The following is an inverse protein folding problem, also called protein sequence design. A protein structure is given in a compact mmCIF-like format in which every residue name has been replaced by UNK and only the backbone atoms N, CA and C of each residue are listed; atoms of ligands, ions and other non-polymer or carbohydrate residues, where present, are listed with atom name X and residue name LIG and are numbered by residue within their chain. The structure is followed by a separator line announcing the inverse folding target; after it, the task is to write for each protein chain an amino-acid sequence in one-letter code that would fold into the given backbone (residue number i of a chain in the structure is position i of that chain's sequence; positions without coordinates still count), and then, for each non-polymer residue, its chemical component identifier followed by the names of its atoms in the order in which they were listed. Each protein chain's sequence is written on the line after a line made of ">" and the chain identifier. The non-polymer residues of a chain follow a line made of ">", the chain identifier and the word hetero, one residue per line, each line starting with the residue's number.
data_IF_636939789648
#
_entry.id   IF_636939789648
#
_cell.length_a   1.000
_cell.length_b   1.000
_cell.length_c   1.000
_cell.angle_alpha   90.00
_cell.angle_beta   90.00
_cell.angle_gamma   90.00
#
_symmetry.space_group_name_H-M   'P 1'
#
loop_
_entity.id
_entity.type
_entity.pdbx_description
1 polymer ?
#
# COMPACT_ATOMS: atom_id res chain seq x y z
N UNK A 1 -12.63 17.17 -9.20
CA UNK A 1 -11.05 17.22 -9.82
C UNK A 1 -10.52 17.45 -8.52
N UNK A 2 -10.75 18.05 -6.92
CA UNK A 2 -9.88 17.92 -5.77
C UNK A 2 -9.11 17.01 -5.12
N UNK A 3 -9.90 16.07 -5.52
CA UNK A 3 -9.43 14.70 -4.71
C UNK A 3 -8.04 14.42 -5.60
N UNK A 4 -8.05 14.59 -6.48
CA UNK A 4 -6.85 14.16 -7.59
C UNK A 4 -5.22 14.93 -7.33
N UNK A 5 -5.32 15.80 -6.91
CA UNK A 5 -4.32 16.53 -6.51
C UNK A 5 -3.93 16.76 -4.73
N UNK A 6 -4.94 16.66 -4.19
CA UNK A 6 -4.69 16.16 -2.30
C UNK A 6 -4.29 15.06 -2.59
N UNK A 7 -4.49 14.10 -3.68
CA UNK A 7 -4.35 12.46 -3.32
C UNK A 7 -2.68 12.09 -3.66
N UNK A 8 -1.88 13.08 -4.63
CA UNK A 8 -0.42 12.88 -5.18
C UNK A 8 0.04 13.75 -4.42
N UNK A 9 -0.40 15.06 -4.09
CA UNK A 9 0.13 15.75 -2.79
C UNK A 9 0.43 14.82 -1.50
N UNK A 10 -1.19 14.09 -1.06
CA UNK A 10 -0.99 14.00 0.13
C UNK A 10 0.06 12.63 0.18
N UNK A 11 0.05 11.56 -1.08
CA UNK A 11 0.72 10.76 -1.10
C UNK A 11 2.69 10.93 -0.68
N UNK A 12 2.56 12.17 -1.92
CA UNK A 12 3.74 12.87 -2.28
C UNK A 12 4.31 13.38 -0.51
N UNK A 13 3.37 13.98 0.08
CA UNK A 13 4.07 14.61 1.09
C UNK A 13 4.18 13.92 2.89
N UNK A 14 3.21 12.66 2.74
CA UNK A 14 3.56 11.70 3.73
C UNK A 14 4.75 10.94 3.44
N UNK A 15 4.85 10.17 2.20
CA UNK A 15 6.05 9.57 1.97
C UNK A 15 7.14 10.60 1.86
N UNK A 16 7.16 12.42 2.12
CA UNK A 16 8.28 12.91 2.52
C UNK A 16 8.80 13.74 3.68
N UNK A 17 7.51 13.29 4.54
CA UNK A 17 7.45 13.31 5.83
C UNK A 17 8.03 12.13 6.77
N UNK A 18 7.97 10.60 6.30
CA UNK A 18 9.00 10.08 6.51
C UNK A 18 10.77 10.13 6.22
N UNK A 19 10.97 10.32 4.45
CA UNK A 19 12.43 10.72 4.68
C UNK A 19 13.10 11.56 5.25
N UNK A 20 12.63 12.41 6.34
CA UNK A 20 13.48 12.88 7.07
C UNK A 20 14.17 12.14 8.44
N UNK A 21 14.83 10.73 8.01
CA UNK A 21 15.23 10.03 9.46
C UNK A 21 16.75 11.17 9.55
N UNK A 22 16.75 12.28 9.56
CA UNK A 22 17.49 13.04 10.01
C UNK A 22 17.93 12.34 11.50
N UNK A 23 19.20 12.76 12.03
CA UNK A 23 19.84 11.76 13.22
C UNK A 23 19.18 12.38 14.41
N UNK A 24 18.63 12.11 15.39
CA UNK A 24 17.66 12.85 16.38
C UNK A 24 18.18 13.81 17.22
N UNK A 25 17.64 14.68 17.24
CA UNK A 25 17.57 16.04 18.44
C UNK A 25 16.56 15.44 19.11
N UNK A 26 17.15 15.31 20.82
CA UNK A 26 15.74 14.30 21.64
C UNK A 26 14.80 15.76 21.55
N UNK A 27 14.82 16.44 21.34
CA UNK A 27 13.10 17.27 21.36
C UNK A 27 12.30 16.92 20.69
N UNK A 28 12.48 16.17 19.93
CA UNK A 28 11.21 15.30 19.00
C UNK A 28 10.57 14.05 19.41
N UNK A 29 10.96 13.05 20.54
CA UNK A 29 10.70 11.89 20.76
C UNK A 29 9.15 12.02 21.11
N UNK A 30 8.49 12.84 21.20
CA UNK A 30 7.30 13.24 22.02
C UNK A 30 6.11 13.13 20.00
N UNK A 31 6.60 13.71 19.16
CA UNK A 31 6.10 13.91 18.18
C UNK A 31 6.12 12.66 17.07
N UNK A 32 7.48 11.82 17.24
CA UNK A 32 7.26 10.49 16.76
C UNK A 32 6.82 9.41 17.32
N UNK A 33 6.85 9.95 18.69
CA UNK A 33 6.11 8.33 19.43
C UNK A 33 4.38 8.71 18.95
N UNK A 34 3.71 9.65 19.04
CA UNK A 34 2.43 10.44 18.37
C UNK A 34 2.70 9.87 16.94
N UNK A 35 3.95 9.79 16.55
CA UNK A 35 3.32 9.29 14.31
C UNK A 35 3.34 8.04 15.01
N UNK A 36 3.71 7.02 15.53
CA UNK A 36 3.29 5.77 15.66
C UNK A 36 2.13 5.51 16.23
N UNK A 37 1.57 5.77 17.36
CA UNK A 37 1.06 5.48 18.20
C UNK A 37 -0.56 6.03 17.89
N UNK A 38 -0.49 7.21 17.37
CA UNK A 38 -1.79 7.50 16.41
C UNK A 38 -2.29 6.71 15.39
N UNK A 39 -1.46 6.13 14.80
CA UNK A 39 -2.60 5.18 13.61
C UNK A 39 -3.08 3.74 14.40
N UNK A 40 -2.43 3.39 15.67
CA UNK A 40 -2.73 2.41 16.22
C UNK A 40 -3.88 3.05 16.84
N UNK A 41 -4.26 3.96 17.88
CA UNK A 41 -5.11 4.37 18.23
C UNK A 41 -6.63 4.34 17.40
N UNK A 42 -6.20 5.11 15.94
CA UNK A 42 -7.05 5.30 15.17
C UNK A 42 -7.96 4.25 14.71
N UNK A 43 -6.95 3.16 14.74
CA UNK A 43 -7.38 2.01 13.89
C UNK A 43 -8.31 0.95 14.57
N UNK A 44 -7.65 1.11 16.23
CA UNK A 44 -8.35 0.55 17.08
C UNK A 44 -9.17 1.35 17.84
N UNK A 45 -9.76 2.44 17.79
CA UNK A 45 -10.98 2.94 18.20
C UNK A 45 -12.06 3.00 16.87
N UNK A 46 -11.74 2.27 15.77
CA UNK A 46 -12.68 2.14 14.90
C UNK A 46 -12.81 0.78 15.08
N UNK A 47 -12.12 -0.35 15.37
CA UNK A 47 -12.29 -1.29 15.58
C UNK A 47 -13.37 -1.34 16.93
N UNK A 48 -12.67 -1.00 17.90
CA UNK A 48 -13.77 -0.98 19.67
C UNK A 48 -15.18 -0.44 18.54
N UNK A 49 -14.75 0.50 18.12
CA UNK A 49 -16.68 0.97 18.16
C UNK A 49 -17.30 0.28 16.95
N UNK A 50 -16.54 -0.47 15.79
CA UNK A 50 -17.20 -1.81 15.24
C UNK A 50 -18.01 -2.97 16.00
N UNK A 51 -16.99 -3.64 17.32
CA UNK A 51 -17.07 -4.54 17.32
C UNK A 51 -17.29 -4.95 19.29
N UNK A 52 -17.51 -3.44 19.61
CA UNK A 52 -18.57 -3.44 21.09
C UNK A 52 -19.82 -3.98 20.85
N UNK A 53 -20.18 -5.05 21.85
CA UNK A 53 -21.39 -5.72 21.79
C UNK A 53 -21.68 -6.82 21.32
N UNK A 54 -20.73 -7.34 20.23
CA UNK A 54 -21.00 -8.39 19.71
C UNK A 54 -20.44 -9.76 20.54
N UNK A 55 -20.82 -10.65 20.55
CA UNK A 55 -20.81 -12.01 20.86
C UNK A 55 -19.61 -12.50 20.06
N UNK A 56 -18.56 -12.71 21.00
CA UNK A 56 -17.48 -13.83 20.09
C UNK A 56 -17.64 -14.70 19.71
N UNK A 57 -17.88 -15.78 20.50
CA UNK A 57 -18.79 -17.19 20.52
C UNK A 57 -19.57 -17.06 19.16
N UNK A 58 -20.63 -15.96 18.92
CA UNK A 58 -21.08 -16.53 17.05
C UNK A 58 -20.02 -16.34 16.27
N UNK A 59 -19.24 -15.17 16.07
CA UNK A 59 -18.14 -14.91 15.14
C UNK A 59 -17.39 -16.64 15.35
N UNK A 60 -16.85 -16.84 16.29
CA UNK A 60 -16.12 -18.75 16.31
C UNK A 60 -17.00 -19.59 15.43
N UNK A 61 -18.31 -19.26 16.17
CA UNK A 61 -19.35 -20.77 15.34
C UNK A 61 -19.49 -20.18 14.01
N UNK A 62 -19.87 -18.70 13.39
CA UNK A 62 -19.13 -18.53 11.89
C UNK A 62 -18.21 -19.09 11.21
N UNK A 63 -17.17 -18.52 12.10
CA UNK A 63 -15.45 -19.05 11.29
C UNK A 63 -15.93 -20.99 11.37
N UNK A 64 -15.75 -21.79 11.88
CA UNK A 64 -15.66 -23.03 12.13
C UNK A 64 -16.85 -23.82 11.81
N UNK A 65 -18.57 -23.47 11.72
CA UNK A 65 -19.54 -24.13 11.27
C UNK A 65 -19.79 -23.93 9.65
N UNK A 66 -19.90 -22.40 9.71
CA UNK A 66 -20.64 -21.70 8.24
C UNK A 66 -19.68 -21.42 7.28
N UNK A 67 -18.52 -21.25 7.81
CA UNK A 67 -17.81 -20.78 6.59
C UNK A 67 -16.81 -21.90 5.45
N UNK A 68 -17.11 -21.49 4.47
CA UNK A 68 -16.85 -22.57 3.37
C UNK A 68 -15.27 -22.17 3.27
N UNK A 69 -14.40 -23.02 4.05
CA UNK A 69 -12.65 -23.08 4.05
C UNK A 69 -12.11 -23.36 2.59
N UNK A 70 -12.66 -24.16 1.46
CA UNK A 70 -12.40 -24.26 0.31
C UNK A 70 -12.25 -23.20 -0.34
N UNK A 71 -13.37 -22.29 -0.58
CA UNK A 71 -13.28 -20.87 -1.40
C UNK A 71 -11.86 -20.05 -0.49
N UNK A 72 -11.98 -19.97 0.87
CA UNK A 72 -10.74 -19.50 1.02
C UNK A 72 -9.46 -20.17 0.90
N UNK A 73 -9.29 -21.35 1.06
CA UNK A 73 -7.83 -21.50 0.81
C UNK A 73 -7.73 -21.33 -0.82
N UNK A 74 -8.64 -21.93 -1.46
CA UNK A 74 -8.71 -21.44 -3.08
C UNK A 74 -8.16 -19.37 -3.23
N UNK A 75 -8.55 -18.88 -2.48
CA UNK A 75 -8.17 -17.64 -2.90
C UNK A 75 -6.74 -17.21 -2.31
N UNK A 76 -6.14 -17.88 -1.90
CA UNK A 76 -4.93 -17.73 -1.03
C UNK A 76 -3.45 -18.04 -2.20
N UNK A 77 -3.43 -18.71 -3.66
CA UNK A 77 -2.61 -18.84 -4.59
C UNK A 77 -2.51 -17.18 -5.05
N UNK A 78 -3.69 -16.48 -5.25
CA UNK A 78 -4.08 -15.29 -5.63
C UNK A 78 -3.34 -14.31 -5.11
N UNK A 79 -3.58 -14.71 -3.71
CA UNK A 79 -2.93 -13.56 -3.13
C UNK A 79 -1.35 -13.46 -3.04
N UNK A 80 -0.74 -14.48 -2.79
CA UNK A 80 0.49 -15.24 -2.92
C UNK A 80 1.34 -14.62 -3.99
N UNK A 81 0.34 -15.01 -5.42
CA UNK A 81 0.92 -14.70 -6.92
C UNK A 81 0.75 -12.93 -7.18
N UNK A 82 -0.12 -12.35 -5.86
CA UNK A 82 -0.03 -10.88 -6.49
C UNK A 82 1.43 -10.01 -5.59
N UNK A 83 1.60 -10.96 -4.51
CA UNK A 83 3.17 -10.29 -4.20
C UNK A 83 3.79 -10.70 -5.05
N UNK A 84 3.99 -12.16 -5.60
CA UNK A 84 5.14 -12.27 -6.33
C UNK A 84 5.44 -11.74 -7.58
N UNK A 85 3.97 -11.02 -8.20
CA UNK A 85 4.00 -10.47 -9.30
C UNK A 85 4.76 -9.01 -9.12
N UNK A 86 4.45 -8.43 -8.02
CA UNK A 86 5.46 -7.32 -7.53
C UNK A 86 6.39 -7.62 -7.29
N UNK A 87 7.11 -8.46 -6.67
CA UNK A 87 8.72 -8.67 -6.22
C UNK A 87 9.02 -9.04 -7.74
N UNK A 88 8.76 -9.70 -9.15
CA UNK A 88 9.07 -9.62 -10.38
C UNK A 88 9.20 -8.52 -11.27
N UNK A 89 7.93 -7.62 -10.75
CA UNK A 89 8.50 -6.43 -11.33
C UNK A 89 8.83 -5.66 -10.59
N UNK A 90 9.18 -5.33 -9.60
CA UNK A 90 10.39 -4.39 -9.33
C UNK A 90 11.90 -4.85 -9.54
N UNK A 91 11.99 -6.00 -9.58
CA UNK A 91 13.21 -6.61 -10.33
C UNK A 91 13.33 -5.57 -11.82
N UNK A 92 12.51 -5.63 -12.51
CA UNK A 92 12.80 -4.97 -13.83
C UNK A 92 12.74 -3.57 -13.75
N UNK A 93 12.56 -2.72 -12.26
CA UNK A 93 12.51 -1.75 -12.57
C UNK A 93 14.17 -1.06 -12.06
N UNK A 94 14.50 -2.18 -11.06
CA UNK A 94 16.19 -2.41 -10.52
C UNK A 94 17.46 -2.64 -11.17
N UNK A 95 16.97 -3.18 -12.26
CA UNK A 95 17.54 -3.89 -13.37
C UNK A 95 18.72 -2.91 -14.12
N UNK A 96 17.56 -1.96 -14.79
CA UNK A 96 18.60 -0.22 -15.22
C UNK A 96 19.74 0.33 -14.16
N UNK A 97 19.33 0.58 -13.07
CA UNK A 97 19.59 1.17 -11.92
C UNK A 97 21.30 0.45 -11.53
N UNK A 98 21.00 -1.29 -11.69
CA UNK A 98 22.31 -1.65 -11.68
C UNK A 98 23.56 -1.47 -12.73
N UNK A 99 22.80 -1.23 -13.67
CA UNK A 99 23.55 -1.27 -15.31
C UNK A 99 24.78 0.01 -15.44
N UNK A 100 24.25 1.17 -14.45
CA UNK A 100 24.15 2.41 -14.36
C UNK A 100 25.16 3.12 -13.04
N UNK A 101 25.59 1.94 -12.66
CA UNK A 101 26.43 1.93 -10.77
C UNK A 101 27.66 1.71 -11.44
N UNK A 102 28.62 2.79 -11.68
CA UNK A 102 30.03 2.87 -11.81
C UNK A 102 30.73 2.38 -10.52
N UNK A 103 31.52 1.21 -10.88
CA UNK A 103 31.96 0.34 -9.59
C UNK A 103 33.16 1.84 -8.74
N UNK A 104 32.92 2.40 -8.02
CA UNK A 104 33.28 2.81 -7.52
C UNK A 104 34.11 2.40 -6.21
N UNK A 105 34.34 1.34 -6.15
CA UNK A 105 35.08 0.36 -5.07
C UNK A 105 35.95 0.26 -5.99
N UNK A 106 37.45 0.46 -5.61
CA UNK A 106 38.93 -0.05 -5.46
C UNK A 106 38.98 -1.65 -5.77
N UNK A 107 38.53 -1.73 -7.41
CA UNK A 107 38.72 -3.18 -7.49
C UNK A 107 38.58 -4.57 -6.35
N UNK A 108 37.21 -5.18 -6.42
CA UNK A 108 37.48 -7.02 -6.33
C UNK A 108 38.06 -7.71 -7.48
N UNK A 109 39.01 -8.13 -7.51
CA UNK A 109 39.17 -9.14 -8.94
C UNK A 109 38.29 -9.90 -9.33
N UNK A 110 36.84 -9.90 -9.55
CA UNK A 110 35.73 -10.34 -10.04
C UNK A 110 34.97 -9.41 -10.82
N UNK A 111 34.52 -9.45 -11.88
CA UNK A 111 33.69 -8.98 -12.76
C UNK A 111 32.08 -9.22 -11.78
N UNK A 112 31.84 -9.19 -10.70
CA UNK A 112 30.51 -9.71 -10.16
C UNK A 112 29.82 -8.33 -10.51
N UNK A 113 29.21 -8.15 -11.03
CA UNK A 113 27.74 -7.17 -11.20
C UNK A 113 26.88 -7.56 -10.04
N UNK A 114 26.75 -6.23 -9.55
CA UNK A 114 26.04 -6.56 -8.08
C UNK A 114 24.69 -6.22 -9.08
N UNK A 115 23.63 -7.48 -8.74
CA UNK A 115 22.63 -7.53 -9.39
C UNK A 115 21.23 -8.38 -8.34
N UNK A 116 20.12 -7.79 -8.25
CA UNK A 116 19.31 -8.35 -7.20
C UNK A 116 18.15 -9.06 -7.76
N UNK A 117 19.21 -10.47 -6.70
CA UNK A 117 17.83 -11.58 -7.20
C UNK A 117 16.52 -12.04 -7.28
N UNK A 118 15.89 -12.25 -7.80
CA UNK A 118 14.34 -12.36 -8.15
C UNK A 118 13.69 -13.18 -6.32
N UNK A 119 14.37 -14.27 -6.26
CA UNK A 119 14.12 -14.45 -4.96
C UNK A 119 14.32 -13.50 -4.03
N UNK A 120 15.59 -12.80 -3.63
CA UNK A 120 15.42 -11.83 -2.52
C UNK A 120 14.14 -10.54 -3.01
N UNK A 121 13.98 -10.28 -4.21
CA UNK A 121 13.05 -9.42 -4.16
C UNK A 121 11.88 -9.45 -4.32
N UNK A 122 11.26 -11.10 -3.95
CA UNK A 122 9.79 -11.88 -3.57
C UNK A 122 9.66 -11.64 -2.37
N UNK A 123 10.92 -12.26 -1.57
CA UNK A 123 11.24 -11.94 -0.29
C UNK A 123 11.19 -11.08 0.28
N UNK A 124 11.83 -10.40 0.05
CA UNK A 124 11.74 -8.60 0.34
C UNK A 124 9.89 -7.72 0.51
N UNK A 125 9.23 -8.32 -0.34
CA UNK A 125 8.37 -8.09 -0.45
C UNK A 125 7.09 -8.16 0.11
N UNK A 126 7.15 -9.89 0.84
CA UNK A 126 6.77 -10.48 1.70
C UNK A 126 6.71 -10.31 2.84
N UNK A 127 8.38 -9.81 3.12
CA UNK A 127 8.69 -9.37 5.10
C UNK A 127 8.12 -7.56 4.42
N UNK A 128 8.21 -6.89 3.73
CA UNK A 128 7.32 -5.44 3.61
C UNK A 128 5.97 -5.70 4.00
N UNK A 129 5.28 -6.65 3.32
CA UNK A 129 3.45 -6.86 3.56
C UNK A 129 3.58 -7.04 5.13
N UNK A 130 4.82 -7.92 5.76
CA UNK A 130 4.50 -8.28 7.41
C UNK A 130 5.20 -7.32 7.89
N UNK A 131 5.72 -6.32 7.61
CA UNK A 131 6.46 -5.50 8.43
C UNK A 131 4.95 -4.18 8.69
N UNK A 132 4.37 -3.96 7.84
CA UNK A 132 3.40 -3.09 7.29
C UNK A 132 2.10 -3.17 8.28
N UNK A 133 2.04 -4.64 8.74
CA UNK A 133 1.14 -5.24 9.34
C UNK A 133 1.35 -4.43 11.30
N UNK A 134 2.98 -4.18 11.49
CA UNK A 134 3.31 -3.57 12.83
C UNK A 134 3.24 -2.27 12.79
N UNK A 135 3.94 -1.38 11.49
CA UNK A 135 3.93 0.07 11.13
C UNK A 135 3.65 0.24 10.16
N UNK A 136 2.56 0.89 9.85
CA UNK A 136 2.21 1.56 8.66
C UNK A 136 3.46 2.25 7.69
N UNK A 137 2.71 1.23 6.26
CA UNK A 137 4.15 1.99 5.09
C UNK A 137 5.40 1.90 5.72
N UNK A 138 6.08 1.24 6.94
CA UNK A 138 7.31 0.52 7.45
C UNK A 138 7.90 -0.35 6.00
N UNK A 139 7.76 -1.10 5.43
CA UNK A 139 7.47 -2.50 4.53
C UNK A 139 8.13 -1.62 3.34
N UNK A 140 8.05 -0.14 2.89
CA UNK A 140 8.54 0.25 2.10
C UNK A 140 10.39 0.64 2.29
N UNK A 141 10.11 0.58 3.68
CA UNK A 141 11.89 0.95 3.84
C UNK A 141 12.37 -0.74 3.97
N UNK A 142 11.82 -1.72 4.61
CA UNK A 142 11.98 -2.70 5.02
C UNK A 142 12.42 -3.61 3.79
N UNK A 143 12.05 -3.38 2.64
CA UNK A 143 12.24 -4.00 1.34
C UNK A 143 13.61 -3.82 0.62
N UNK A 144 13.64 -2.00 0.74
CA UNK A 144 15.18 -1.66 0.53
C UNK A 144 16.01 -2.11 1.16
N UNK A 145 15.85 -2.02 2.66
CA UNK A 145 17.00 -2.68 3.36
C UNK A 145 17.37 -4.30 3.36
N UNK A 146 16.12 -5.28 3.69
CA UNK A 146 16.35 -6.29 2.50
C UNK A 146 17.89 -6.42 1.39
N UNK A 147 17.31 -5.48 0.51
CA UNK A 147 17.97 -5.88 -0.81
C UNK A 147 19.47 -5.39 -0.69
N UNK A 148 19.31 -4.35 -0.04
CA UNK A 148 21.03 -3.49 0.97
C UNK A 148 21.73 -4.88 0.95
N UNK A 149 20.97 -5.42 2.39
CA UNK A 149 21.65 -6.32 2.65
C UNK A 149 22.19 -7.86 2.43
N UNK A 150 21.12 -8.15 1.64
CA UNK A 150 21.66 -9.62 0.78
C UNK A 150 21.94 -9.32 -0.89
N UNK A 151 21.80 -8.09 -1.31
CA UNK A 151 22.64 -8.46 -2.95
C UNK A 151 23.06 -6.76 -2.49
N UNK A 152 23.57 -5.89 -2.07
CA UNK A 152 24.20 -4.63 -1.91
C UNK A 152 23.63 -3.62 -2.98
N UNK A 153 22.28 -4.28 -3.02
CA UNK A 153 21.92 -2.74 -3.65
C UNK A 153 21.53 -1.47 -3.10
N UNK A 154 21.94 -0.06 -3.69
CA UNK A 154 21.56 1.12 -2.77
C UNK A 154 20.81 1.49 -2.31
N UNK A 155 20.41 1.50 -1.10
CA UNK A 155 19.15 1.76 -0.27
C UNK A 155 18.31 2.95 -1.19
N UNK A 156 19.19 3.79 -1.61
CA UNK A 156 18.54 5.34 -1.56
C UNK A 156 17.92 4.90 -3.11
N UNK A 157 18.79 4.24 -4.04
CA UNK A 157 17.66 3.85 -5.42
C UNK A 157 17.30 3.02 -5.28
N UNK A 158 17.17 1.33 -4.41
CA UNK A 158 16.11 0.87 -4.32
C UNK A 158 15.15 1.86 -3.77
N UNK A 159 14.86 2.82 -2.89
CA UNK A 159 13.72 3.12 -2.56
C UNK A 159 12.97 3.82 -3.72
N UNK A 160 13.80 4.98 -4.57
CA UNK A 160 13.70 5.50 -5.81
C UNK A 160 12.49 4.69 -6.57
N UNK A 161 12.94 3.34 -7.09
CA UNK A 161 12.11 2.54 -7.70
C UNK A 161 11.16 2.33 -7.10
N UNK A 162 10.98 2.45 -5.42
CA UNK A 162 9.80 1.67 -4.49
C UNK A 162 8.59 3.11 -5.22
N UNK A 163 9.11 4.31 -5.35
CA UNK A 163 8.59 5.45 -5.30
C UNK A 163 7.61 5.47 -6.49
N UNK A 164 8.66 5.11 -7.64
CA UNK A 164 7.90 4.82 -9.01
C UNK A 164 7.15 3.55 -9.08
N UNK A 165 7.11 2.77 -8.67
CA UNK A 165 6.09 1.58 -8.41
C UNK A 165 4.68 2.25 -7.70
N UNK A 166 4.83 3.02 -6.83
CA UNK A 166 3.69 3.52 -6.19
C UNK A 166 3.25 4.72 -7.10
N UNK A 167 3.85 5.51 -7.29
CA UNK A 167 3.19 6.15 -8.75
C UNK A 167 2.39 5.22 -9.99
N UNK A 168 3.00 4.41 -10.47
CA UNK A 168 2.16 3.29 -11.44
C UNK A 168 0.96 2.60 -10.79
N UNK A 169 0.58 1.83 -9.72
CA UNK A 169 0.17 1.47 -8.50
C UNK A 169 -1.43 2.67 -8.38
N UNK A 170 -0.67 3.74 -8.36
CA UNK A 170 -1.81 5.05 -8.24
C UNK A 170 -2.46 5.01 -9.37
N UNK A 171 -1.76 5.08 -10.63
CA UNK A 171 -2.62 5.22 -11.83
C UNK A 171 -3.37 4.31 -12.42
N UNK A 172 -2.78 2.68 -12.19
CA UNK A 172 -3.84 2.07 -12.49
C UNK A 172 -5.19 1.93 -11.11
N UNK A 173 -5.48 2.36 -10.16
CA UNK A 173 -6.05 2.28 -9.35
C UNK A 173 -7.17 3.60 -9.86
N UNK A 174 -6.54 4.46 -9.79
CA UNK A 174 -7.48 5.39 -10.54
C UNK A 174 -7.89 5.26 -12.06
N UNK A 175 -7.32 4.29 -12.88
CA UNK A 175 -7.61 4.12 -14.02
C UNK A 175 -9.00 3.10 -14.06
N UNK A 176 -8.75 2.36 -13.30
CA UNK A 176 -9.91 0.76 -12.98
C UNK A 176 -10.99 1.35 -11.63
N UNK A 177 -11.13 1.98 -10.76
CA UNK A 177 -11.60 2.97 -10.32
C UNK A 177 -13.21 3.89 -11.24
N UNK A 178 -11.91 4.42 -11.81
CA UNK A 178 -12.72 5.49 -12.80
C UNK A 178 -13.68 4.25 -13.30
N UNK A 179 -12.96 3.08 -13.65
CA UNK A 179 -14.00 2.73 -15.24
C UNK A 179 -14.96 1.80 -14.18
N UNK A 180 -14.79 1.57 -13.12
CA UNK A 180 -15.57 1.06 -12.17
C UNK A 180 -17.20 1.94 -11.91
N UNK A 181 -16.76 2.58 -11.41
CA UNK A 181 -17.57 4.37 -11.07
C UNK A 181 -18.52 4.37 -12.09
N UNK A 182 -18.26 4.59 -13.53
CA UNK A 182 -18.97 4.47 -14.57
C UNK A 182 -19.86 2.93 -14.86
N UNK A 183 -19.31 2.04 -14.64
CA UNK A 183 -20.35 0.84 -14.89
C UNK A 183 -21.30 1.01 -13.86
N UNK A 184 -20.67 1.25 -12.75
CA UNK A 184 -21.85 0.82 -10.86
C UNK A 184 -22.31 2.33 -10.77
N UNK A 185 -22.60 3.44 -11.61
CA UNK A 185 -22.93 5.10 -11.19
C UNK A 185 -24.52 4.76 -10.25
N UNK A 186 -25.10 4.02 -10.91
CA UNK A 186 -26.46 3.46 -10.20
C UNK A 186 -26.38 3.09 -8.86
N UNK A 187 -25.55 2.88 -8.41
CA UNK A 187 -24.96 2.10 -7.19
C UNK A 187 -24.56 3.12 -5.91
N UNK A 188 -23.63 4.03 -6.68
CA UNK A 188 -22.87 5.06 -6.24
C UNK A 188 -23.68 6.33 -6.23
N UNK A 189 -24.45 6.44 -7.00
CA UNK A 189 -25.65 7.27 -6.63
C UNK A 189 -26.84 6.84 -5.49
N UNK A 190 -27.36 5.65 -5.03
CA UNK A 190 -27.94 5.00 -3.82
C UNK A 190 -27.04 5.50 -2.60
N UNK A 191 -26.09 5.21 -2.63
CA UNK A 191 -24.96 5.37 -1.43
C UNK A 191 -24.97 7.03 -1.10
N UNK A 192 -24.74 7.97 -2.46
CA UNK A 192 -24.79 9.08 -1.92
C UNK A 192 -26.22 9.85 -0.96
N UNK A 193 -27.15 9.19 -1.86
CA UNK A 193 -28.38 9.36 -1.56
C UNK A 193 -28.62 9.01 -0.06
N UNK A 194 -28.26 7.89 0.30
CA UNK A 194 -28.60 7.38 2.00
C UNK A 194 -27.63 8.03 2.82
N UNK A 195 -26.18 8.24 2.56
CA UNK A 195 -25.43 8.74 3.27
C UNK A 195 -25.67 10.74 3.27
N UNK A 196 -26.95 11.09 2.57
CA UNK A 196 -26.89 12.28 2.44
C UNK A 196 -25.99 13.49 1.93
N UNK A 197 -25.37 12.57 1.58
CA UNK A 197 -23.43 13.45 0.73
C UNK A 197 -23.95 13.74 -0.73
N UNK A 198 -25.21 14.63 -1.25
CA UNK A 198 -25.27 15.49 -2.90
C UNK A 198 -23.52 15.67 -3.22
N UNK A 199 -23.53 14.96 -4.27
CA UNK A 199 -22.53 15.76 -5.20
C UNK A 199 -22.52 17.03 -5.62
N UNK A 200 -23.93 17.85 -5.49
CA UNK A 200 -23.88 19.14 -5.71
C UNK A 200 -23.36 19.72 -4.62
N UNK A 201 -23.63 19.23 -3.10
CA UNK A 201 -23.45 19.73 -2.25
C UNK A 201 -21.61 20.39 -1.62
N UNK A 202 -21.24 19.01 -2.51
CA UNK A 202 -19.69 18.88 -2.42
C UNK A 202 -19.22 19.63 -3.23
N UNK A 203 -20.08 19.76 -4.62
CA UNK A 203 -19.69 21.31 -5.75
C UNK A 203 -19.96 22.57 -5.27
N UNK A 204 -20.91 23.08 -4.40
CA UNK A 204 -21.18 24.03 -3.91
C UNK A 204 -20.64 24.49 -2.75
N UNK A 205 -19.53 23.85 -2.00
CA UNK A 205 -18.89 23.97 -0.95
C UNK A 205 -17.45 24.07 -1.48
N UNK A 206 -17.47 24.66 -2.98
CA UNK A 206 -15.99 24.89 -4.21
C UNK A 206 -16.83 25.89 -4.41
N UNK A 207 -17.33 26.72 -4.04
CA UNK A 207 -17.43 28.53 -3.90
C UNK A 207 -15.66 28.64 -4.50
N UNK A 208 -15.78 30.17 -5.10
CA UNK A 208 -14.54 30.51 -5.79
C UNK A 208 -13.86 30.85 -4.48
N UNK A 209 -14.45 31.38 -3.41
CA UNK A 209 -13.43 31.67 -2.27
C UNK A 209 -12.92 30.36 -1.71
N UNK A 210 -13.21 28.98 -1.51
CA UNK A 210 -12.63 27.78 -1.31
C UNK A 210 -11.34 27.24 -2.16
N UNK A 211 -11.75 27.78 -3.55
CA UNK A 211 -10.50 28.05 -4.41
C UNK A 211 -9.76 28.51 -4.44
N UNK A 212 -9.62 29.80 -3.73
CA UNK A 212 -8.81 30.58 -3.33
C UNK A 212 -8.15 30.72 -1.78
N UNK A 213 -8.98 29.95 -1.19
CA UNK A 213 -8.22 29.31 0.24
C UNK A 213 -7.42 28.23 -0.24
N UNK A 214 -7.75 27.36 -0.77
CA UNK A 214 -6.84 26.13 -1.52
C UNK A 214 -5.54 26.32 -2.19
N UNK A 215 -5.62 27.56 -3.11
CA UNK A 215 -4.25 27.71 -4.00
C UNK A 215 -3.80 28.80 -2.78
N UNK A 216 -3.83 29.65 -1.81
CA UNK A 216 -3.60 30.57 -0.83
C UNK A 216 -2.84 29.24 0.09
N UNK A 217 -3.73 28.33 0.75
CA UNK A 217 -2.52 27.76 1.43
C UNK A 217 -1.82 26.53 0.93
N UNK A 218 -1.97 26.04 -0.14
CA UNK A 218 -0.56 25.57 -1.20
C UNK A 218 0.62 26.39 -1.80
N UNK A 219 -0.04 27.85 -1.56
CA UNK A 219 1.60 28.66 -2.05
C UNK A 219 2.27 28.99 -0.72
N UNK A 220 1.07 29.35 0.74
CA UNK A 220 2.30 29.29 1.69
C UNK A 220 2.88 28.15 1.99
N UNK A 221 2.57 26.48 1.97
CA UNK A 221 3.06 25.82 2.01
C UNK A 221 4.30 25.61 0.66
N UNK A 222 4.27 26.14 0.06
CA UNK A 222 5.53 26.11 -1.23
C UNK A 222 6.26 27.15 -0.95
N UNK A 223 6.21 28.30 -0.21
CA UNK A 223 6.75 29.25 0.61
C UNK A 223 7.82 28.91 1.65
N UNK A 224 7.40 28.06 2.39
CA UNK A 224 7.61 27.74 3.75
C UNK A 224 8.44 26.77 3.36
N UNK A 225 8.17 25.45 2.80
CA UNK A 225 9.00 24.44 2.36
C UNK A 225 10.54 25.19 1.41
N UNK A 226 10.17 26.46 0.60
CA UNK A 226 11.18 27.00 0.38
C UNK A 226 12.19 27.70 1.31
N UNK A 227 11.91 28.40 2.16
CA UNK A 227 12.15 28.97 3.62
C UNK A 227 12.93 27.73 3.96
N UNK A 228 12.52 26.56 4.56
CA UNK A 228 12.79 25.23 5.05
C UNK A 228 14.27 24.59 4.49
N UNK A 229 14.28 24.59 2.95
CA UNK A 229 15.00 24.24 2.32
C UNK A 229 16.46 25.24 2.09
N UNK A 230 16.14 26.56 2.13
CA UNK A 230 17.54 27.60 2.34
C UNK A 230 18.44 27.29 3.39
N UNK A 231 18.26 26.33 4.29
CA UNK A 231 18.92 25.86 5.46
C UNK A 231 20.36 24.91 4.35
N UNK A 232 21.80 25.68 4.04
CA UNK A 232 22.62 24.63 2.98
C UNK A 232 23.24 23.47 3.80
N UNK A 233 23.15 23.14 4.75
CA UNK A 233 22.90 21.35 5.27
C UNK A 233 22.00 21.02 4.64
N UNK A 234 20.83 21.05 4.83
CA UNK A 234 19.66 20.06 4.80
C UNK A 234 19.73 20.21 3.59
N UNK A 235 19.83 21.35 2.26
CA UNK A 235 19.67 21.31 0.96
C UNK A 235 20.45 20.12 0.25
N UNK A 236 21.71 20.39 0.60
CA UNK A 236 21.99 19.47 0.25
C UNK A 236 22.43 17.53 0.39
N UNK A 237 21.88 17.38 1.39
CA UNK A 237 20.93 15.68 2.24
C UNK A 237 20.19 15.66 1.36
N UNK A 238 18.90 16.56 1.37
CA UNK A 238 17.36 16.21 0.35
C UNK A 238 17.71 16.43 -1.32
N UNK A 239 18.70 17.01 -1.50
CA UNK A 239 19.33 17.50 -3.07
C UNK A 239 20.06 15.94 -3.40
N UNK A 240 20.86 14.99 -2.71
CA UNK A 240 21.35 13.33 -3.22
C UNK A 240 20.01 12.67 -2.84
N UNK A 241 19.04 12.87 -1.78
CA UNK A 241 17.96 11.97 -2.20
C UNK A 241 16.90 12.02 -3.10
N UNK A 242 16.38 13.23 -3.35
CA UNK A 242 15.85 13.75 -4.54
C UNK A 242 16.56 13.43 -5.94
N UNK A 243 17.80 13.29 -6.02
CA UNK A 243 18.64 12.41 -6.96
C UNK A 243 18.15 11.15 -7.10
N UNK A 244 18.56 10.55 -6.08
CA UNK A 244 18.38 9.32 -5.91
C UNK A 244 16.72 8.47 -6.40
N UNK A 245 16.17 9.15 -5.83
CA UNK A 245 14.53 9.74 -6.28
C UNK A 245 14.26 9.95 -7.64
N UNK A 246 15.06 10.80 -8.34
CA UNK A 246 14.92 10.68 -10.02
C UNK A 246 15.43 9.82 -10.76
N UNK A 247 16.42 9.22 -10.36
CA UNK A 247 17.29 8.28 -10.84
C UNK A 247 15.83 6.88 -11.13
N UNK A 248 15.08 6.55 -9.74
CA UNK A 248 14.39 5.53 -9.39
C UNK A 248 13.52 5.72 -10.60
N UNK A 249 12.88 7.11 -10.94
CA UNK A 249 11.66 8.06 -12.03
C UNK A 249 11.92 7.13 -13.02
N UNK A 250 13.79 7.53 -13.59
CA UNK A 250 14.00 7.31 -15.17
C UNK A 250 14.20 6.16 -14.94
N UNK A 251 14.20 5.31 -14.10
CA UNK A 251 14.19 3.66 -14.14
C UNK A 251 13.29 3.10 -15.29
N UNK A 252 12.29 3.71 -15.30
CA UNK A 252 10.83 3.49 -16.44
C UNK A 252 11.26 3.24 -17.43
N UNK A 253 12.20 4.41 -17.90
CA UNK A 253 12.91 4.88 -19.46
C UNK A 253 13.97 3.39 -19.74
N UNK A 254 14.24 2.60 -18.81
CA UNK A 254 15.31 1.68 -19.08
C UNK A 254 14.77 0.43 -18.45
N UNK A 255 13.22 -0.15 -18.76
CA UNK A 255 13.04 -0.98 -18.52
C UNK A 255 12.83 -1.98 -19.72
N UNK A 256 13.69 -3.12 -20.06
CA UNK A 256 13.85 -3.91 -21.17
C UNK A 256 13.08 -4.84 -21.83
N UNK A 257 11.78 -4.79 -21.06
CA UNK A 257 10.53 -5.46 -21.75
C UNK A 257 9.53 -4.58 -20.82
N UNK A 258 8.71 -3.51 -21.54
CA UNK A 258 8.11 -3.04 -21.01
C UNK A 258 6.35 -3.88 -20.96
N UNK A 259 6.20 -5.03 -22.20
CA UNK A 259 5.01 -5.47 -21.99
C UNK A 259 4.87 -6.77 -20.85
N UNK A 260 6.11 -7.12 -20.42
CA UNK A 260 6.07 -8.29 -19.18
C UNK A 260 5.48 -7.02 -18.10
N UNK A 261 6.38 -6.15 -17.62
CA UNK A 261 6.16 -4.97 -16.73
C UNK A 261 4.43 -4.67 -16.71
N UNK A 262 3.90 -4.49 -17.59
CA UNK A 262 2.36 -4.15 -17.77
C UNK A 262 2.20 -5.14 -17.18
N UNK A 263 2.65 -6.13 -18.30
CA UNK A 263 1.43 -7.64 -17.45
C UNK A 263 1.54 -7.85 -15.66
N UNK A 264 2.69 -8.20 -15.44
CA UNK A 264 2.59 -7.53 -14.03
C UNK A 264 2.01 -6.49 -13.39
N UNK A 265 1.97 -5.54 -13.64
CA UNK A 265 1.77 -4.35 -13.46
C UNK A 265 0.02 -4.68 -13.05
N UNK A 266 -0.43 -4.97 -14.12
CA UNK A 266 -2.16 -5.42 -14.54
C UNK A 266 -2.62 -6.56 -13.41
N UNK A 267 -1.33 -7.65 -13.27
CA UNK A 267 -1.71 -8.47 -12.99
C UNK A 267 -1.68 -8.56 -11.42
N UNK A 268 -1.01 -7.61 -11.15
CA UNK A 268 -1.05 -7.56 -9.32
C UNK A 268 -2.55 -7.23 -8.64
N UNK A 269 -3.49 -6.21 -10.00
CA UNK A 269 -4.56 -5.85 -9.17
C UNK A 269 -5.83 -6.82 -10.04
N UNK A 270 -5.11 -7.75 -10.77
CA UNK A 270 -6.23 -8.74 -10.74
C UNK A 270 -6.25 -10.01 -9.74
N UNK A 271 -5.28 -10.22 -9.57
CA UNK A 271 -4.78 -11.29 -8.69
C UNK A 271 -4.92 -10.75 -7.25
N UNK A 272 -5.15 -9.54 -6.90
CA UNK A 272 -5.17 -8.84 -5.56
C UNK A 272 -7.03 -9.11 -5.54
N UNK A 273 -7.99 -8.58 -6.96
CA UNK A 273 -9.44 -8.56 -6.89
C UNK A 273 -9.71 -10.09 -7.14
N UNK A 274 -8.96 -11.19 -7.35
CA UNK A 274 -9.47 -12.47 -7.26
C UNK A 274 -9.54 -13.13 -6.19
N UNK A 275 -8.24 -12.69 -4.77
CA UNK A 275 -8.21 -13.24 -3.78
C UNK A 275 -9.02 -12.22 -3.00
N UNK A 276 -9.99 -11.61 -3.06
CA UNK A 276 -10.71 -10.85 -2.50
C UNK A 276 -12.47 -11.71 -2.92
N UNK A 277 -11.98 -11.52 -4.12
CA UNK A 277 -13.56 -11.72 -4.78
C UNK A 277 -14.38 -13.32 -4.50
N UNK A 278 -13.01 -14.35 -4.69
CA UNK A 278 -13.10 -15.59 -4.16
C UNK A 278 -14.05 -15.57 -2.28
N UNK A 279 -13.38 -14.76 -1.76
CA UNK A 279 -13.83 -14.68 -0.24
C UNK A 279 -15.32 -14.48 -0.47
N UNK A 280 -15.82 -13.95 -0.81
CA UNK A 280 -17.33 -13.84 -1.44
C UNK A 280 -18.10 -15.26 -1.69
N UNK A 281 -17.84 -16.12 -1.98
CA UNK A 281 -18.32 -17.78 -1.83
C UNK A 281 -17.90 -18.16 -0.29
N UNK A 282 -16.99 -17.53 0.26
CA UNK A 282 -16.99 -18.59 1.79
C UNK A 282 -18.24 -18.32 2.47
N UNK A 283 -19.24 -17.50 2.60
CA UNK A 283 -20.53 -17.52 2.89
C UNK A 283 -21.36 -17.41 2.01
N UNK A 284 -22.81 -18.01 2.53
CA UNK A 284 -24.13 -18.28 1.73
C UNK A 284 -24.88 -16.84 1.65
N UNK A 285 -24.52 -16.01 2.54
CA UNK A 285 -24.73 -14.55 2.34
C UNK A 285 -24.44 -13.65 1.51
N UNK A 286 -22.58 -13.99 0.84
CA UNK A 286 -22.40 -13.06 0.10
C UNK A 286 -22.23 -13.45 -1.35
N UNK A 287 -22.28 -14.99 -1.54
CA UNK A 287 -22.16 -16.16 -2.43
C UNK A 287 -23.25 -15.16 -4.09
N UNK A 288 -24.07 -14.71 -3.02
CA UNK A 288 -25.00 -14.28 -5.37
C UNK A 288 -25.03 -13.20 -4.96
N UNK A 289 -24.41 -11.87 -4.12
CA UNK A 289 -23.67 -10.82 -4.34
C UNK A 289 -23.93 -10.53 -6.17
N UNK A 290 -22.96 -11.25 -6.76
CA UNK A 290 -22.30 -11.10 -8.16
C UNK A 290 -20.97 -9.91 -8.03
N UNK A 291 -20.45 -10.17 -8.50
CA UNK A 291 -19.01 -9.81 -9.19
C UNK A 291 -19.11 -7.95 -9.27
N UNK A 292 -20.41 -7.39 -9.65
CA UNK A 292 -20.31 -5.72 -9.02
C UNK A 292 -20.23 -5.28 -7.81
N UNK A 293 -20.77 -5.91 -6.74
CA UNK A 293 -20.46 -5.81 -5.77
C UNK A 293 -18.87 -5.97 -4.96
N UNK A 294 -18.81 -6.97 -5.82
CA UNK A 294 -17.12 -7.35 -4.61
C UNK A 294 -16.21 -6.49 -5.76
N UNK A 295 -16.14 -6.01 -7.28
CA UNK A 295 -15.75 -5.02 -7.65
C UNK A 295 -15.90 -3.49 -6.77
N UNK A 296 -17.28 -3.20 -6.65
CA UNK A 296 -17.22 -1.81 -5.82
C UNK A 296 -16.72 -2.02 -4.77
N UNK A 297 -16.84 -3.08 -4.17
CA UNK A 297 -16.56 -3.32 -2.34
C UNK A 297 -14.47 -2.80 -2.55
N UNK A 298 -14.24 -4.03 -3.15
CA UNK A 298 -12.66 -3.65 -3.51
C UNK A 298 -11.98 -2.21 -3.88
N UNK A 299 -12.70 -1.31 -4.63
CA UNK A 299 -12.49 -0.09 -4.79
C UNK A 299 -12.69 0.63 -3.84
N UNK A 300 -13.94 0.80 -3.48
CA UNK A 300 -13.96 1.97 -2.02
C UNK A 300 -12.76 1.11 -0.98
N UNK A 301 -12.28 -0.03 -1.05
CA UNK A 301 -12.03 -0.67 0.10
C UNK A 301 -10.35 0.02 -0.08
N UNK A 302 -9.50 -0.25 -1.17
CA UNK A 302 -8.50 0.84 -1.67
C UNK A 302 -8.76 1.78 -1.52
N UNK A 303 -9.66 3.04 -1.60
CA UNK A 303 -9.79 4.41 -0.61
C UNK A 303 -9.37 4.19 0.85
N UNK A 304 -10.39 3.17 0.97
CA UNK A 304 -10.40 3.37 2.96
C UNK A 304 -8.62 3.38 2.98
N UNK A 305 -7.62 2.53 2.82
CA UNK A 305 -6.61 1.90 2.76
C UNK A 305 -5.88 3.19 3.01
N UNK A 306 -6.38 4.32 2.48
CA UNK A 306 -5.54 5.98 2.50
C UNK A 306 -4.96 6.33 3.78
N UNK A 307 -6.21 6.03 4.59
CA UNK A 307 -6.09 5.52 6.23
C UNK A 307 -4.84 5.27 6.71
N UNK A 308 -4.10 5.74 7.28
CA UNK A 308 -2.88 4.99 7.60
C UNK A 308 -3.02 4.28 8.60
N UNK A 309 -3.85 2.91 8.94
CA UNK A 309 -3.72 2.31 9.82
C UNK A 309 -3.18 1.00 9.73
N UNK A 310 -2.75 0.34 10.82
CA UNK A 310 -1.93 -0.77 10.64
C UNK A 310 -2.56 -1.93 9.92
N UNK A 311 -2.04 -2.23 8.49
CA UNK A 311 -2.90 -3.21 7.84
C UNK A 311 -4.22 -2.88 7.45
N UNK A 312 -4.50 -1.84 7.20
CA UNK A 312 -5.76 -0.71 7.00
C UNK A 312 -6.74 -1.12 7.78
N UNK A 313 -6.40 -1.57 8.91
CA UNK A 313 -7.56 -1.95 10.36
C UNK A 313 -9.06 -0.99 10.61
N UNK A 314 -9.57 -1.57 10.81
CA UNK A 314 -10.70 -0.14 11.22
C UNK A 314 -11.47 0.44 9.65
N UNK A 315 -10.33 1.00 8.75
CA UNK A 315 -11.04 2.09 7.95
C UNK A 315 -11.62 0.71 6.70
N UNK A 316 -10.81 -0.10 6.77
CA UNK A 316 -11.28 -1.38 5.59
C UNK A 316 -12.84 -1.97 6.04
N UNK A 317 -12.51 -2.13 7.27
CA UNK A 317 -14.02 -3.13 7.71
C UNK A 317 -15.02 -2.41 7.71
N UNK A 318 -14.76 -1.10 7.89
CA UNK A 318 -15.87 -0.13 7.81
C UNK A 318 -16.62 0.15 6.37
N UNK A 319 -15.24 0.11 5.70
CA UNK A 319 -15.56 0.35 4.04
C UNK A 319 -16.05 -0.83 3.44
N UNK A 320 -15.79 -1.82 3.70
CA UNK A 320 -16.62 -3.02 3.24
C UNK A 320 -18.01 -3.64 3.52
N UNK A 321 -18.27 -3.60 5.08
CA UNK A 321 -19.01 -3.58 6.18
C UNK A 321 -20.31 -2.50 5.25
N UNK A 322 -20.04 -1.21 4.90
CA UNK A 322 -21.18 -0.38 4.60
C UNK A 322 -21.39 -0.50 3.13
N UNK A 323 -20.24 -1.52 2.28
CA UNK A 323 -21.04 -1.88 0.95
C UNK A 323 -21.66 -2.81 1.12
N UNK A 324 -21.62 -4.17 2.00
CA UNK A 324 -22.12 -5.18 1.90
C UNK A 324 -23.55 -4.96 2.33
N UNK A 325 -23.54 -4.01 3.44
CA UNK A 325 -25.24 -3.46 3.85
C UNK A 325 -25.61 -2.84 2.67
N UNK A 326 -25.18 -1.62 1.76
CA UNK A 326 -25.83 -1.58 0.77
C UNK A 326 -26.57 -2.02 -0.48
N UNK A 327 -26.02 -3.61 -0.14
CA UNK A 327 -26.07 -4.65 -1.59
C UNK A 327 -27.06 -5.31 -0.74
N UNK A 328 -27.63 -5.16 0.31
CA UNK A 328 -28.58 -5.73 1.31
C UNK A 328 -28.27 -7.22 2.16
N UNK A 329 -27.06 -7.19 2.63
CA UNK A 329 -26.70 -8.15 3.29
C UNK A 329 -26.96 -7.36 4.55
N UNK A 330 -27.08 -8.02 5.76
CA UNK A 330 -27.63 -7.92 7.09
C UNK A 330 -26.13 -7.30 8.17
N UNK A 331 -26.27 -6.47 8.91
CA UNK A 331 -25.33 -5.66 9.20
C UNK A 331 -24.22 -6.60 10.30
N UNK A 332 -25.19 -7.42 10.83
CA UNK A 332 -23.90 -8.51 12.15
C UNK A 332 -23.59 -9.34 10.98
N UNK A 333 -24.14 -9.98 9.85
CA UNK A 333 -23.64 -10.49 8.66
C UNK A 333 -22.28 -9.97 7.76
N UNK A 334 -22.61 -8.61 7.56
CA UNK A 334 -21.39 -8.00 7.05
C UNK A 334 -20.27 -7.23 8.01
N UNK A 335 -20.67 -7.27 9.42
CA UNK A 335 -19.32 -7.63 10.44
C UNK A 335 -18.82 -8.46 10.34
N UNK A 336 -19.41 -10.21 10.53
CA UNK A 336 -18.88 -10.87 10.59
C UNK A 336 -17.47 -11.24 9.24
N UNK A 337 -18.31 -11.49 7.74
CA UNK A 337 -17.68 -11.08 6.99
C UNK A 337 -16.32 -10.34 7.26
N UNK A 338 -16.35 -9.00 7.26
CA UNK A 338 -15.39 -8.11 7.11
C UNK A 338 -14.50 -9.02 8.46
N UNK A 339 -14.78 -8.89 9.63
CA UNK A 339 -13.76 -9.78 10.66
C UNK A 339 -13.00 -10.57 10.15
N UNK A 340 -13.44 -11.74 10.19
CA UNK A 340 -13.22 -13.33 9.55
C UNK A 340 -12.07 -13.06 8.25
N UNK A 341 -12.80 -12.66 7.03
CA UNK A 341 -11.92 -12.36 6.09
C UNK A 341 -10.55 -11.88 5.70
N UNK A 342 -10.70 -10.57 7.03
CA UNK A 342 -9.31 -9.64 7.00
C UNK A 342 -8.89 -10.52 8.04
N UNK A 343 -9.01 -11.36 8.76
CA UNK A 343 -8.05 -11.52 9.86
C UNK A 343 -7.26 -13.04 8.85
N UNK A 344 -8.33 -13.61 8.47
CA UNK A 344 -7.61 -14.97 7.86
C UNK A 344 -6.58 -14.74 6.82
N UNK A 345 -6.97 -13.46 5.84
CA UNK A 345 -6.02 -13.31 4.98
C UNK A 345 -4.81 -12.31 5.63
N UNK A 346 -5.21 -11.86 6.88
CA UNK A 346 -3.86 -11.36 7.84
C UNK A 346 -2.94 -12.22 7.96
N UNK A 347 -3.12 -13.69 8.67
CA UNK A 347 -2.86 -14.86 8.85
C UNK A 347 -1.44 -15.12 7.48
N UNK A 348 -2.16 -15.00 6.37
CA UNK A 348 -1.73 -15.63 5.33
C UNK A 348 -0.27 -15.05 4.93
N UNK A 349 -0.49 -13.38 5.28
CA UNK A 349 0.95 -12.03 5.47
C UNK A 349 1.56 -12.66 6.29
N UNK A 350 1.50 -12.67 7.47
CA UNK A 350 2.10 -13.19 8.63
C UNK A 350 2.89 -14.52 8.14
N UNK A 351 2.31 -15.25 7.49
CA UNK A 351 2.97 -16.65 7.64
C UNK A 351 3.65 -16.34 6.22
N UNK A 352 3.75 -16.05 5.31
CA UNK A 352 4.74 -15.48 4.09
C UNK A 352 5.87 -14.72 4.61
N UNK A 353 5.39 -13.69 5.49
CA UNK A 353 6.86 -13.13 6.54
C UNK A 353 7.83 -14.37 6.86
N UNK A 354 7.12 -14.67 7.94
CA UNK A 354 7.99 -15.46 8.64
C UNK A 354 8.78 -16.61 7.30
N UNK A 355 7.73 -16.97 6.66
CA UNK A 355 8.48 -18.12 5.53
C UNK A 355 9.63 -17.16 4.60
N UNK A 356 9.68 -16.09 4.31
CA UNK A 356 10.35 -15.16 4.02
C UNK A 356 11.92 -14.57 4.79
N UNK A 357 11.54 -14.58 6.12
CA UNK A 357 12.60 -14.27 6.88
C UNK A 357 13.51 -15.62 7.07
N UNK A 358 13.10 -16.83 6.83
CA UNK A 358 13.46 -18.03 7.27
C UNK A 358 14.38 -18.82 6.30
N UNK A 359 13.70 -18.37 5.11
CA UNK A 359 13.98 -18.51 3.14
C UNK A 359 15.39 -17.16 3.07
N UNK A 360 15.41 -16.33 3.63
CA UNK A 360 16.63 -14.99 4.00
C UNK A 360 17.16 -15.20 4.88
N UNK A 361 17.40 -16.26 5.88
CA UNK A 361 18.30 -16.57 6.51
C UNK A 361 19.60 -17.79 6.31
N UNK A 362 18.98 -18.54 5.04
CA UNK A 362 19.76 -19.33 4.44
C UNK A 362 20.26 -18.82 2.98
N UNK A 363 19.90 -17.46 2.78
CA UNK A 363 20.43 -17.24 1.21
C UNK A 363 22.26 -16.42 1.59
N UNK A 364 22.51 -16.85 0.82
CA UNK A 364 24.21 -15.73 0.97
C UNK A 364 24.12 -14.94 0.68
N UNK A 365 24.75 -13.63 1.52
CA UNK A 365 24.98 -12.24 0.94
C UNK A 365 26.05 -11.94 -0.02
N UNK A 366 25.91 -11.23 -0.98
CA UNK A 366 26.74 -11.07 -2.27
C UNK A 366 27.57 -9.76 -1.65
N UNK A 367 27.88 -9.57 -0.51
CA UNK A 367 28.14 -8.13 -0.15
C UNK A 367 28.92 -8.60 1.15
N UNK A 368 29.73 -9.52 1.71
CA UNK A 368 29.95 -9.73 3.28
C UNK A 368 30.84 -8.76 3.63
N UNK A 369 30.93 -7.65 3.31
CA UNK A 369 31.71 -6.02 3.95
C UNK A 369 30.48 -4.73 4.44
N UNK A 370 29.17 -5.12 5.26
CA UNK A 370 28.23 -4.51 5.39
C UNK A 370 27.47 -4.86 6.95
N UNK A 371 28.80 -5.63 7.61
CA UNK A 371 28.52 -6.02 9.05
C UNK A 371 28.86 -4.81 9.75
#
# INVERSE_FOLDING_TARGET
>A
MITLQSFSLFTLHFSLLFCTFAPMETKNILAYIAKIVLPFILGGAILWWMYRGEDFSTICHVLTEEMNWTWMLLSFPFGILAQMFRGWRWKQTLDPIEDLSPSTAKQPSSNQKIRARNATCIHAVFISYAASLVIPRIGEFSRCAVLKRYDGVSFSKALGTVVTERAVDTLIVMIYSGIILLIEMSIFGTFFRKTGTSLDRILEGFSLTGWLVTIICGVAVLILLHLLLKNLSIYNKVKMTLSGIWEGVLSLRGIKNLPLYLFFSIGIWVMYFLHYYLTFFCFDFTANLGIGCALVSFVVANFAVIVPTPNGAGPWHFAIKTMLILYGVADEQALWFVLIVHTVQTMLVIALGIYAWAALSFTKRLNPQTT
#
